data_IF_371144358739
#
_entry.id   IF_371144358739
#
_cell.length_a   1.000
_cell.length_b   1.000
_cell.length_c   1.000
_cell.angle_alpha   90.00
_cell.angle_beta   90.00
_cell.angle_gamma   90.00
#
_symmetry.space_group_name_H-M   'P 1'
#
loop_
_entity.id
_entity.type
_entity.pdbx_description
1 polymer ?
#
# COMPACT_ATOMS: atom_id res chain seq x y z
N UNK A 1 -9.82 -12.24 -12.02
CA UNK A 1 -8.31 -12.86 -11.79
C UNK A 1 -8.41 -13.09 -10.70
N UNK A 2 -8.49 -14.65 -10.13
CA UNK A 2 -8.51 -15.03 -8.90
C UNK A 2 -6.50 -14.94 -8.50
N UNK A 3 -6.04 -14.30 -7.35
CA UNK A 3 -4.61 -14.45 -6.94
C UNK A 3 -4.67 -15.75 -6.63
N UNK A 4 -3.48 -16.06 -6.92
CA UNK A 4 -3.20 -17.98 -6.17
C UNK A 4 -2.90 -17.67 -4.44
N UNK A 5 -3.59 -18.61 -4.08
CA UNK A 5 -3.05 -18.90 -2.62
C UNK A 5 -1.98 -18.90 -2.80
N UNK A 6 -0.79 -17.90 -2.14
CA UNK A 6 0.73 -18.00 -1.87
C UNK A 6 2.00 -18.55 -3.08
N UNK A 7 1.44 -17.13 -3.85
CA UNK A 7 3.35 -17.10 -4.71
C UNK A 7 4.32 -17.52 -3.69
N UNK A 8 5.65 -17.93 -4.13
CA UNK A 8 6.55 -19.02 -3.50
C UNK A 8 7.40 -17.44 -4.02
N UNK A 9 7.73 -17.55 -2.88
CA UNK A 9 8.75 -16.10 -2.39
C UNK A 9 10.14 -16.27 -2.88
N UNK A 10 10.81 -15.49 -3.90
CA UNK A 10 11.78 -16.15 -4.30
C UNK A 10 12.77 -16.70 -3.25
N UNK A 11 12.86 -17.53 -3.68
CA UNK A 11 14.43 -18.49 -2.84
C UNK A 11 15.21 -18.24 -2.87
N UNK A 12 16.14 -17.89 -1.63
CA UNK A 12 17.67 -16.99 -1.82
C UNK A 12 17.53 -15.40 -1.82
N UNK A 13 16.39 -14.70 -2.07
CA UNK A 13 16.53 -13.24 -1.93
C UNK A 13 16.58 -12.57 -0.60
N UNK A 14 17.58 -12.25 -0.56
CA UNK A 14 17.44 -11.39 0.86
C UNK A 14 16.53 -10.22 0.91
N UNK A 15 15.08 -10.12 1.79
CA UNK A 15 14.52 -9.06 2.17
C UNK A 15 14.90 -8.32 2.90
N UNK A 16 15.99 -7.39 2.83
CA UNK A 16 16.89 -7.05 4.09
C UNK A 16 17.62 -5.85 2.59
N UNK A 17 17.06 -4.24 2.79
CA UNK A 17 18.19 -3.18 2.54
C UNK A 17 17.56 -2.45 1.27
N UNK A 18 17.95 -2.02 0.27
CA UNK A 18 17.28 -0.71 -0.44
C UNK A 18 16.69 -1.46 -1.54
N UNK A 19 15.81 -1.84 -1.51
CA UNK A 19 14.79 -2.62 -2.47
C UNK A 19 13.46 -2.12 -2.34
N UNK A 20 12.65 -1.87 -3.19
CA UNK A 20 11.37 -1.78 -3.82
C UNK A 20 10.82 -2.80 -4.22
N UNK A 21 9.87 -3.26 -3.71
CA UNK A 21 8.67 -4.13 -3.86
C UNK A 21 7.28 -3.61 -4.14
N UNK A 22 6.38 -4.63 -4.52
CA UNK A 22 4.88 -4.20 -4.59
C UNK A 22 4.66 -6.02 -3.95
N UNK A 23 3.38 -5.25 -2.88
CA UNK A 23 2.60 -6.30 -2.15
C UNK A 23 1.47 -5.89 -2.45
N UNK A 24 0.92 -7.64 -2.56
CA UNK A 24 -1.11 -7.49 -2.72
C UNK A 24 -1.15 -8.38 -1.37
N UNK A 25 -2.26 -7.91 -0.32
CA UNK A 25 -2.82 -8.37 0.22
C UNK A 25 -4.42 -8.71 0.92
N UNK A 26 -4.69 -9.65 1.36
CA UNK A 26 -6.01 -9.96 0.76
C UNK A 26 -7.15 -9.65 2.14
N UNK A 27 -8.36 -8.91 2.18
CA UNK A 27 -8.78 -9.39 3.39
C UNK A 27 -8.75 -11.25 3.67
N UNK A 28 -9.55 -11.08 5.22
CA UNK A 28 -9.70 -12.43 4.97
C UNK A 28 -11.30 -13.18 4.47
N UNK A 29 -11.06 -13.88 3.73
CA UNK A 29 -12.37 -14.64 3.04
C UNK A 29 -12.47 -13.55 1.83
N UNK A 30 -11.78 -12.84 1.19
CA UNK A 30 -11.99 -11.80 0.43
C UNK A 30 -13.43 -11.43 0.78
N UNK A 31 -13.73 -10.82 1.49
CA UNK A 31 -14.91 -10.03 2.16
C UNK A 31 -14.48 -8.44 1.41
N UNK A 32 -15.40 -7.93 1.45
CA UNK A 32 -15.30 -6.62 1.07
C UNK A 32 -15.48 -5.32 1.80
N UNK A 33 -13.99 -5.23 2.86
CA UNK A 33 -14.18 -4.46 4.14
C UNK A 33 -13.32 -3.36 3.67
N UNK A 34 -13.09 -3.22 2.51
CA UNK A 34 -12.32 -2.01 2.16
C UNK A 34 -12.86 -0.80 1.58
N UNK A 35 -13.77 -0.78 2.05
CA UNK A 35 -15.00 0.22 1.49
C UNK A 35 -15.99 1.08 2.89
N UNK A 36 -15.13 0.40 3.86
CA UNK A 36 -15.28 1.16 4.57
C UNK A 36 -13.98 2.36 4.93
N UNK A 37 -14.63 3.62 5.32
CA UNK A 37 -13.63 4.91 5.10
C UNK A 37 -13.01 4.88 6.10
N UNK A 38 -13.08 4.31 7.27
CA UNK A 38 -12.40 4.61 8.79
C UNK A 38 -11.77 3.49 8.75
N UNK A 39 -11.99 2.47 8.53
CA UNK A 39 -11.02 1.03 8.34
C UNK A 39 -9.79 1.32 7.85
N UNK A 40 -10.45 2.13 6.35
CA UNK A 40 -9.11 2.52 5.57
C UNK A 40 -7.86 3.22 6.09
N UNK A 41 -8.72 4.48 6.44
CA UNK A 41 -7.94 5.67 7.56
C UNK A 41 -6.94 5.17 8.26
N UNK A 42 -7.53 4.19 8.69
CA UNK A 42 -6.85 3.29 10.52
C UNK A 42 -5.71 3.03 9.87
N UNK A 43 -5.88 1.76 8.83
CA UNK A 43 -4.64 0.77 7.88
C UNK A 43 -3.73 1.61 7.74
N UNK A 44 -3.99 3.04 7.11
CA UNK A 44 -2.95 3.33 5.87
C UNK A 44 -2.33 4.34 7.00
N UNK A 45 -2.63 4.86 7.99
CA UNK A 45 -1.91 5.40 9.38
C UNK A 45 -0.71 4.64 9.89
N UNK A 46 -1.48 3.47 10.08
CA UNK A 46 -0.42 1.91 10.78
C UNK A 46 0.84 1.77 9.77
N UNK A 47 0.21 1.25 7.76
CA UNK A 47 1.10 1.37 7.53
C UNK A 47 2.16 2.32 7.50
N UNK A 48 2.31 4.09 6.81
CA UNK A 48 2.68 5.41 7.47
C UNK A 48 3.45 5.23 8.77
N UNK A 49 3.42 5.03 9.59
CA UNK A 49 3.83 5.00 10.69
C UNK A 49 4.86 3.47 11.19
N UNK A 50 4.48 2.40 10.97
CA UNK A 50 5.68 1.24 10.39
C UNK A 50 6.65 1.37 9.49
N UNK A 51 6.54 2.09 8.42
CA UNK A 51 6.83 2.65 7.73
C UNK A 51 8.60 3.32 7.84
N UNK A 52 8.33 4.53 8.48
CA UNK A 52 8.93 5.35 8.98
C UNK A 52 9.60 4.33 10.26
N UNK A 53 9.15 3.68 11.30
CA UNK A 53 9.72 3.13 12.53
C UNK A 53 10.96 2.20 11.47
N UNK A 54 10.51 1.74 10.16
CA UNK A 54 10.92 0.19 10.12
C UNK A 54 12.19 0.77 8.64
N UNK A 55 12.28 1.80 8.38
CA UNK A 55 13.06 2.76 7.01
C UNK A 55 12.70 2.09 5.96
N UNK A 56 11.19 2.25 5.69
CA UNK A 56 10.90 2.12 4.39
C UNK A 56 9.88 3.27 4.37
N UNK A 57 9.65 3.85 2.56
CA UNK A 57 8.94 4.75 2.12
C UNK A 57 8.04 4.02 1.51
N UNK A 58 6.44 4.57 1.30
CA UNK A 58 5.13 3.95 1.04
C UNK A 58 5.17 4.78 -0.41
N UNK A 59 4.89 4.38 -1.70
CA UNK A 59 5.33 4.99 -3.40
C UNK A 59 3.90 5.31 -3.14
N UNK A 60 3.07 4.28 -3.22
CA UNK A 60 1.58 4.11 -3.71
C UNK A 60 0.91 3.00 -3.11
N UNK A 61 -0.10 3.62 -2.65
CA UNK A 61 -1.52 2.57 -2.08
C UNK A 61 -2.57 2.39 -3.15
N UNK A 62 -2.71 1.13 -3.09
CA UNK A 62 -5.10 1.35 -3.39
C UNK A 62 -5.37 0.10 -2.76
N UNK A 63 -6.52 0.76 -2.10
CA UNK A 63 -7.44 -0.65 -1.18
C UNK A 63 -8.67 -1.35 -1.93
N UNK A 64 -8.37 -1.98 -2.87
CA UNK A 64 -9.58 -2.32 -3.39
C UNK A 64 -10.93 -2.95 -2.58
N UNK A 65 -12.10 -3.06 -2.81
CA UNK A 65 -12.89 -3.65 -1.99
C UNK A 65 -12.36 -4.78 -0.69
N UNK A 66 -11.19 -5.90 -1.22
CA UNK A 66 -11.28 -7.10 -0.90
C UNK A 66 -10.10 -7.27 -0.58
N UNK A 67 -9.47 -6.30 -0.99
CA UNK A 67 -7.68 -6.80 -0.84
C UNK A 67 -6.81 -5.20 -1.12
N UNK A 68 -5.56 -4.95 -1.04
CA UNK A 68 -4.48 -3.93 -0.88
C UNK A 68 -3.40 -4.00 -1.45
N UNK A 69 -3.21 -2.90 -2.45
CA UNK A 69 -1.78 -2.91 -3.55
C UNK A 69 -0.88 -1.92 -2.99
N UNK A 70 0.36 -2.50 -2.47
CA UNK A 70 1.35 -1.39 -1.56
C UNK A 70 2.44 -1.66 -1.85
N UNK A 71 3.20 -0.52 -2.79
CA UNK A 71 4.16 -0.17 -3.48
C UNK A 71 5.04 0.56 -2.65
N UNK A 72 6.27 -0.18 -2.20
CA UNK A 72 7.07 0.67 -1.14
C UNK A 72 8.56 0.55 -1.59
N UNK A 73 9.59 1.26 -1.02
CA UNK A 73 10.73 0.73 -0.70
C UNK A 73 11.67 1.06 0.42
N UNK A 74 12.82 0.79 0.48
CA UNK A 74 13.77 0.34 1.73
C UNK A 74 14.45 1.18 1.50
N UNK A 75 14.62 2.31 2.43
CA UNK A 75 15.91 3.27 2.68
C UNK A 75 17.21 3.49 3.29
N UNK A 76 17.36 1.95 3.46
CA UNK A 76 18.73 1.74 4.37
C UNK A 76 18.72 0.06 4.32
N UNK A 77 20.15 -0.24 4.12
CA UNK A 77 20.89 -1.45 4.19
C UNK A 77 19.91 -2.61 5.43
N UNK A 78 19.31 -1.90 6.48
CA UNK A 78 18.56 -2.49 7.96
C UNK A 78 17.11 -2.24 7.65
N UNK A 79 16.25 -1.90 6.24
CA UNK A 79 15.06 -1.74 6.02
C UNK A 79 14.70 -3.79 5.56
N UNK A 80 13.48 -4.07 6.73
CA UNK A 80 13.83 -5.69 6.50
C UNK A 80 11.98 -5.67 6.19
N UNK A 81 11.79 -6.43 4.81
CA UNK A 81 10.40 -6.39 4.85
C UNK A 81 9.35 -7.00 5.65
N UNK A 82 9.78 -8.04 6.02
CA UNK A 82 9.06 -9.15 6.91
C UNK A 82 8.55 -8.43 8.02
N UNK A 83 9.41 -7.54 8.78
CA UNK A 83 9.51 -7.00 9.91
C UNK A 83 8.70 -5.75 9.54
N UNK A 84 8.50 -5.02 8.92
CA UNK A 84 7.69 -3.82 8.08
C UNK A 84 5.93 -4.53 8.23
N UNK A 85 5.87 -5.21 7.15
CA UNK A 85 4.68 -6.29 6.79
C UNK A 85 3.91 -6.69 7.68
N UNK A 86 4.72 -7.26 9.26
CA UNK A 86 4.51 -7.89 10.08
C UNK A 86 4.13 -6.83 10.82
N UNK A 87 4.72 -5.61 11.39
CA UNK A 87 4.58 -4.74 12.28
C UNK A 87 2.62 -3.93 12.10
N UNK A 88 2.96 -3.52 10.71
CA UNK A 88 1.34 -3.01 11.02
C UNK A 88 0.04 -3.69 10.62
N UNK A 89 0.23 -5.08 10.30
CA UNK A 89 -0.66 -6.54 9.54
C UNK A 89 -1.29 -6.67 11.52
N UNK A 90 -0.04 -7.15 12.45
CA UNK A 90 -0.46 -7.43 13.50
C UNK A 90 -1.56 -6.14 14.31
N UNK A 91 -1.16 -5.03 14.31
CA UNK A 91 -2.23 -4.34 15.14
C UNK A 91 -2.68 -3.99 14.44
N UNK A 92 -3.35 -3.91 13.46
CA UNK A 92 -4.32 -3.01 12.40
C UNK A 92 -5.04 -4.76 12.48
N UNK A 93 -4.60 -6.00 12.50
CA UNK A 93 -5.61 -7.27 12.93
C UNK A 93 -5.97 -7.18 14.21
N UNK A 94 -5.28 -7.05 15.03
CA UNK A 94 -5.85 -7.32 16.29
C UNK A 94 -6.43 -6.20 16.91
N UNK A 95 -6.48 -4.92 16.45
CA UNK A 95 -7.71 -3.84 16.41
C UNK A 95 -9.17 -4.33 15.92
N UNK A 96 -8.80 -4.52 15.06
CA UNK A 96 -10.27 -5.25 14.21
C UNK A 96 -11.20 -6.34 14.61
N UNK A 97 -9.98 -7.42 14.78
CA UNK A 97 -10.33 -8.45 15.86
C UNK A 97 -11.20 -7.83 16.87
N UNK A 98 -10.53 -7.24 17.82
CA UNK A 98 -10.55 -7.02 19.19
C UNK A 98 -12.03 -6.19 18.72
N UNK A 99 -12.40 -5.37 17.71
CA UNK A 99 -13.41 -4.68 17.82
C UNK A 99 -14.79 -5.68 17.10
N UNK A 100 -15.07 -6.26 16.32
CA UNK A 100 -15.70 -7.27 15.12
C UNK A 100 -15.94 -8.66 15.60
N UNK A 101 -14.57 -9.28 16.44
CA UNK A 101 -14.64 -10.86 16.32
C UNK A 101 -14.36 -11.30 15.01
N UNK A 102 -13.80 -10.86 14.03
CA UNK A 102 -13.67 -11.33 13.22
C UNK A 102 -11.74 -10.84 12.60
N UNK A 103 -11.25 -12.02 11.48
CA UNK A 103 -10.45 -11.97 11.72
C UNK A 103 -10.00 -10.72 10.14
N UNK A 104 -9.22 -9.61 10.23
CA UNK A 104 -9.21 -8.64 8.95
C UNK A 104 -8.28 -9.14 7.44
N UNK A 105 -7.09 -9.96 7.95
CA UNK A 105 -6.42 -10.32 6.95
C UNK A 105 -6.23 -11.62 6.66
N UNK A 106 -6.39 -12.03 5.68
CA UNK A 106 -5.77 -13.18 5.18
C UNK A 106 -3.69 -13.86 5.59
N UNK A 107 -3.94 -14.89 5.80
CA UNK A 107 -2.98 -15.67 6.17
C UNK A 107 -1.52 -14.85 4.57
N UNK A 108 -0.61 -14.20 5.15
CA UNK A 108 0.61 -14.21 4.18
C UNK A 108 0.27 -13.02 3.48
N UNK A 109 1.12 -12.77 2.24
CA UNK A 109 1.05 -11.83 1.38
C UNK A 109 1.43 -12.11 -0.17
N UNK A 110 1.17 -11.75 -1.25
CA UNK A 110 2.19 -11.23 -2.22
C UNK A 110 3.24 -10.39 -2.43
N UNK A 111 4.54 -10.97 -2.68
CA UNK A 111 5.62 -10.03 -3.23
C UNK A 111 6.05 -9.92 -4.36
N UNK A 112 6.26 -8.90 -5.05
CA UNK A 112 7.19 -8.59 -6.19
C UNK A 112 8.04 -7.62 -6.00
N UNK A 113 9.66 -8.05 -6.47
CA UNK A 113 11.13 -6.90 -6.45
C UNK A 113 10.48 -6.22 -7.93
N UNK A 114 10.92 -5.08 -7.37
CA UNK A 114 10.72 -3.65 -8.40
C UNK A 114 12.17 -3.66 -8.57
N UNK A 115 12.74 -3.74 -9.71
CA UNK A 115 14.15 -3.87 -10.33
C UNK A 115 14.35 -2.52 -11.04
N UNK A 116 13.96 -1.59 -11.19
CA UNK A 116 14.64 -0.39 -11.68
C UNK A 116 13.38 0.57 -11.78
N UNK A 117 13.73 1.27 -11.71
CA UNK A 117 13.25 2.94 -11.94
C UNK A 117 11.83 2.99 -12.86
N UNK A 118 12.28 2.50 -13.80
CA UNK A 118 11.03 2.64 -14.87
C UNK A 118 9.98 2.12 -14.59
N UNK A 119 10.30 0.62 -14.28
CA UNK A 119 9.22 -0.72 -13.73
C UNK A 119 9.14 -0.18 -12.54
N UNK A 120 9.50 0.29 -11.39
CA UNK A 120 8.80 1.22 -10.52
C UNK A 120 7.85 1.81 -10.67
N UNK A 121 7.92 3.07 -11.56
CA UNK A 121 6.92 4.15 -12.15
C UNK A 121 5.91 3.45 -12.79
N UNK A 122 6.12 2.45 -13.98
CA UNK A 122 5.35 1.75 -14.89
C UNK A 122 4.16 1.17 -13.52
N UNK A 123 4.59 0.01 -12.97
CA UNK A 123 3.94 -0.25 -11.81
C UNK A 123 3.21 0.19 -10.94
N UNK A 124 3.98 1.38 -10.17
CA UNK A 124 2.55 2.60 -9.52
C UNK A 124 1.75 3.02 -10.49
N UNK A 125 1.69 3.39 -11.89
CA UNK A 125 0.88 3.65 -12.86
C UNK A 125 -0.41 2.61 -12.38
N UNK A 126 0.12 1.86 -12.90
CA UNK A 126 -0.83 0.13 -12.32
C UNK A 126 -2.04 0.05 -11.89
N UNK A 127 -0.76 0.57 -10.49
CA UNK A 127 -1.39 0.06 -9.23
C UNK A 127 -2.88 1.16 -9.15
N UNK A 128 -2.05 2.08 -9.37
CA UNK A 128 -3.34 3.21 -9.59
C UNK A 128 -4.49 3.33 -10.45
N UNK A 129 -4.02 2.68 -11.47
CA UNK A 129 -4.76 2.21 -12.36
C UNK A 129 -6.15 1.33 -12.38
N UNK A 130 -5.88 0.19 -10.91
CA UNK A 130 -6.41 -0.58 -10.79
C UNK A 130 -8.15 -0.23 -10.54
N UNK A 131 -8.56 0.25 -10.04
CA UNK A 131 -9.97 1.17 -9.71
C UNK A 131 -10.72 1.26 -11.13
N UNK A 132 -10.17 1.64 -11.82
CA UNK A 132 -10.48 2.14 -13.45
C UNK A 132 -10.62 1.62 -13.77
N UNK A 133 -9.99 0.29 -14.39
CA UNK A 133 -10.00 -1.32 -14.67
C UNK A 133 -11.25 -2.40 -14.21
N UNK A 134 -11.39 -1.97 -12.81
CA UNK A 134 -12.45 -2.85 -12.44
C UNK A 134 -13.65 -2.16 -11.97
N UNK A 135 -14.11 -0.96 -13.02
CA UNK A 135 -14.94 -0.33 -13.27
C UNK A 135 -15.49 0.88 -11.74
N UNK A 136 -14.21 0.47 -10.83
CA UNK A 136 -14.88 1.59 -9.79
C UNK A 136 -14.54 2.90 -9.28
N UNK A 137 -13.89 3.45 -10.32
CA UNK A 137 -13.85 5.16 -10.61
C UNK A 137 -13.77 5.30 -12.01
N UNK A 138 -14.21 6.17 -12.73
CA UNK A 138 -14.23 7.02 -14.03
C UNK A 138 -12.59 7.42 -14.66
N UNK A 139 -11.85 7.70 -13.42
CA UNK A 139 -10.18 8.00 -14.10
C UNK A 139 -9.35 7.63 -13.03
N UNK A 140 -8.20 7.61 -13.07
CA UNK A 140 -7.08 7.24 -11.96
C UNK A 140 -7.14 8.86 -11.43
N UNK A 141 -7.19 8.87 -10.22
CA UNK A 141 -7.07 9.79 -8.47
C UNK A 141 -8.32 10.54 -8.15
N UNK A 142 -9.90 9.35 -9.28
CA UNK A 142 -10.86 9.96 -8.09
C UNK A 142 -11.19 8.77 -7.48
N UNK A 143 -10.44 7.51 -7.30
CA UNK A 143 -10.66 6.62 -6.58
C UNK A 143 -10.38 7.22 -4.79
N UNK A 144 -11.11 7.00 -3.74
CA UNK A 144 -10.71 7.81 -2.57
C UNK A 144 -9.76 6.77 -1.74
N UNK A 145 -9.87 5.46 -2.02
CA UNK A 145 -8.93 4.88 -1.27
C UNK A 145 -8.01 4.55 -1.93
N UNK A 146 -7.27 5.08 -2.86
CA UNK A 146 -5.64 5.14 -3.89
C UNK A 146 -5.25 6.33 -3.53
N UNK A 147 -3.87 6.31 -3.44
CA UNK A 147 -3.08 7.48 -3.57
C UNK A 147 -1.16 7.24 -3.84
N UNK A 148 -0.37 8.11 -4.08
CA UNK A 148 0.99 7.78 -4.68
C UNK A 148 1.84 9.32 -3.50
N UNK A 149 2.73 8.64 -2.97
CA UNK A 149 3.49 9.45 -1.83
C UNK A 149 4.52 9.73 -2.93
N UNK A 150 4.51 9.44 -4.34
CA UNK A 150 6.26 10.00 -4.84
C UNK A 150 6.73 11.69 -4.60
N UNK A 151 7.71 11.68 -3.67
CA UNK A 151 8.09 13.02 -3.60
C UNK A 151 8.41 13.48 -4.72
N UNK A 152 7.94 14.78 -5.62
CA UNK A 152 8.70 15.41 -6.65
C UNK A 152 7.48 16.11 -7.29
N UNK A 153 6.48 15.82 -6.73
CA UNK A 153 5.31 17.70 -7.49
C UNK A 153 5.14 18.62 -6.29
N UNK A 154 6.08 19.22 -6.18
CA UNK A 154 6.05 20.42 -5.19
C UNK A 154 5.23 20.90 -6.40
N UNK A 155 3.33 20.94 -6.15
CA UNK A 155 3.03 21.98 -6.69
C UNK A 155 3.28 23.49 -5.83
N UNK A 156 3.67 24.71 -6.25
CA UNK A 156 3.92 25.57 -5.94
C UNK A 156 2.37 26.52 -4.80
N UNK A 157 2.75 26.26 -3.80
CA UNK A 157 1.10 26.65 -2.75
C UNK A 157 1.11 28.20 -4.15
N UNK A 158 0.13 28.14 -4.23
CA UNK A 158 -0.97 29.45 -4.85
C UNK A 158 -0.52 30.84 -4.00
N UNK A 159 0.22 31.71 -4.48
CA UNK A 159 0.27 32.33 -3.27
C UNK A 159 -0.41 33.82 -3.69
N UNK A 160 -1.18 33.81 -2.35
CA UNK A 160 -2.24 34.65 -2.08
C UNK A 160 -1.95 35.77 -2.68
N UNK A 161 -2.96 36.06 -3.89
CA UNK A 161 -2.99 37.60 -4.68
C UNK A 161 -3.66 38.08 -3.70
N UNK A 162 -2.99 39.38 -2.89
CA UNK A 162 -3.71 40.03 -2.03
C UNK A 162 -4.20 41.17 -3.51
N UNK A 163 -5.38 41.87 -3.57
CA UNK A 163 -5.82 42.87 -4.78
C UNK A 163 -5.46 43.94 -3.58
N UNK A 164 -4.12 44.74 -4.45
CA UNK A 164 -3.68 46.11 -4.01
C UNK A 164 -5.33 47.46 -4.85
N UNK A 165 -5.06 47.55 -3.18
CA UNK A 165 -6.20 49.25 -3.59
C UNK A 165 -5.55 50.22 -4.64
#
# INVERSE_FOLDING_TARGET
MSVPDGAPRMRGFNYTGVHRYSLTICAHGRQCLFVDRDLVAAILLQIRRAAGLNQFRVLAYCFMPDHLHLVFEGLSDAADLRRFVMAWKQITGFEYSRRTGSRLWQVGFFDHVLRSDEGTERHVQYVLGNPVRAGLAPTVGEYPFAGCDLAGTDQPAETDRRPET
#
